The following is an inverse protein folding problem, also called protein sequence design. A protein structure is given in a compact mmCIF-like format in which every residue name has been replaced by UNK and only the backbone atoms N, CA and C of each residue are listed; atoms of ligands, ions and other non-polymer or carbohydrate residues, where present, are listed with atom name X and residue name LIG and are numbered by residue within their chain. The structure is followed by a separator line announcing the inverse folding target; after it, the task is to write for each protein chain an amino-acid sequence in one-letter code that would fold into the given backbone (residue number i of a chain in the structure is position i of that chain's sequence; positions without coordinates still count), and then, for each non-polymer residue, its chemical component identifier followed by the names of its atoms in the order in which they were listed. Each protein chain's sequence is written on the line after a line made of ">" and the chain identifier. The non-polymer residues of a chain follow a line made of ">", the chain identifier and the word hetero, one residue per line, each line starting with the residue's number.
data_IF_306907261924
#
_entry.id   IF_306907261924
#
_cell.length_a   1.000
_cell.length_b   1.000
_cell.length_c   1.000
_cell.angle_alpha   90.00
_cell.angle_beta   90.00
_cell.angle_gamma   90.00
#
_symmetry.space_group_name_H-M   'P 1'
#
loop_
_entity.id
_entity.type
_entity.pdbx_description
1 polymer ?
#
# COMPACT_ATOMS: atom_id res chain seq x y z
N UNK A 1 7.72 -6.53 18.27
CA UNK A 1 8.25 -7.15 17.63
C UNK A 1 8.60 -6.52 16.24
N UNK A 2 10.20 -6.53 16.03
CA UNK A 2 11.28 -5.46 15.10
C UNK A 2 11.36 -6.73 13.49
N UNK A 3 10.51 -6.12 12.54
CA UNK A 3 10.65 -6.60 11.37
C UNK A 3 12.03 -6.10 10.50
N UNK A 4 12.98 -6.48 10.05
CA UNK A 4 13.75 -5.85 8.85
C UNK A 4 13.03 -5.80 7.67
N UNK A 5 13.03 -5.19 6.63
CA UNK A 5 12.95 -5.68 5.12
C UNK A 5 13.80 -5.04 4.15
N UNK A 6 14.02 -5.25 3.61
CA UNK A 6 14.89 -4.41 2.47
C UNK A 6 14.30 -4.68 0.96
N UNK A 7 14.21 -3.17 0.44
CA UNK A 7 13.25 -2.54 -0.59
C UNK A 7 14.89 -2.76 -1.85
N UNK A 8 14.09 -3.89 -2.62
CA UNK A 8 15.69 -3.43 -3.64
C UNK A 8 14.95 -2.17 -5.28
N UNK A 9 15.42 -1.20 -5.06
CA UNK A 9 14.67 -0.09 -6.29
C UNK A 9 15.51 -0.74 -7.24
N UNK A 10 15.23 -1.03 -8.80
CA UNK A 10 15.37 -1.25 -10.01
C UNK A 10 15.96 0.27 -10.58
N UNK A 11 16.58 -0.29 -11.50
CA UNK A 11 16.78 1.18 -12.60
C UNK A 11 17.85 2.60 -11.43
N UNK A 12 18.30 1.70 -10.54
CA UNK A 12 18.97 3.29 -9.76
C UNK A 12 21.06 3.27 -10.76
N UNK A 13 20.64 4.23 -11.17
CA UNK A 13 22.58 4.34 -11.95
C UNK A 13 22.83 5.55 -10.92
N UNK A 14 24.25 5.55 -10.52
CA UNK A 14 25.44 6.08 -10.01
C UNK A 14 26.05 6.92 -11.01
N UNK A 15 25.87 7.94 -11.41
CA UNK A 15 27.21 8.75 -11.69
C UNK A 15 28.43 9.23 -11.07
N UNK A 16 28.93 8.19 -9.99
CA UNK A 16 30.21 8.76 -9.36
C UNK A 16 30.85 7.36 -9.68
N UNK A 17 30.78 6.45 -10.32
CA UNK A 17 31.35 5.39 -10.39
C UNK A 17 31.74 4.44 -9.05
N UNK A 18 31.21 4.82 -7.67
CA UNK A 18 30.69 3.84 -6.71
C UNK A 18 29.47 2.80 -7.42
N UNK A 19 29.37 1.75 -6.93
CA UNK A 19 28.46 0.86 -6.24
C UNK A 19 27.49 1.77 -6.32
N UNK A 20 26.20 1.77 -7.00
CA UNK A 20 24.78 2.31 -6.41
C UNK A 20 24.47 1.34 -5.61
N UNK A 21 24.07 2.13 -4.36
CA UNK A 21 23.19 1.78 -3.32
C UNK A 21 21.67 1.53 -3.53
N UNK A 22 21.38 0.56 -4.45
CA UNK A 22 20.05 0.24 -4.84
C UNK A 22 18.89 -0.21 -3.87
N UNK A 23 19.21 -0.59 -2.94
CA UNK A 23 18.40 -1.29 -1.55
C UNK A 23 17.85 0.42 -0.21
N UNK A 24 16.79 -0.06 0.17
CA UNK A 24 16.61 0.72 1.16
C UNK A 24 15.80 -0.30 2.31
N UNK A 25 15.72 0.30 3.70
CA UNK A 25 15.49 -0.86 4.99
C UNK A 25 14.42 -0.38 5.17
N UNK A 26 13.06 -1.00 5.46
CA UNK A 26 12.28 -0.38 6.31
C UNK A 26 11.75 -1.64 7.54
N UNK A 27 11.31 -0.99 8.81
CA UNK A 27 11.57 -1.42 9.98
C UNK A 27 10.04 -0.98 10.13
N UNK A 28 9.58 -2.48 10.37
CA UNK A 28 8.01 -2.50 11.15
C UNK A 28 7.84 -2.83 12.98
N UNK A 29 7.09 -1.84 13.35
CA UNK A 29 6.59 -2.19 14.51
C UNK A 29 5.10 -2.50 14.40
N UNK A 30 4.64 -3.23 15.82
CA UNK A 30 3.08 -3.73 15.71
C UNK A 30 3.15 -3.51 17.30
N UNK A 31 2.07 -2.60 17.74
CA UNK A 31 1.45 -2.64 18.81
C UNK A 31 0.59 -3.57 19.20
N UNK A 32 1.04 -4.23 20.28
CA UNK A 32 -0.05 -5.83 20.79
C UNK A 32 0.58 -6.83 19.60
N UNK A 33 -0.35 -7.93 19.42
CA UNK A 33 -0.19 -8.61 18.33
C UNK A 33 -0.34 -8.30 17.13
N UNK A 34 0.69 -8.22 16.17
CA UNK A 34 0.71 -8.19 14.80
C UNK A 34 -0.87 -9.00 14.21
N UNK A 35 -1.41 -8.54 13.33
CA UNK A 35 -2.33 -9.25 12.48
C UNK A 35 -1.64 -9.86 11.46
N UNK A 36 -2.36 -10.57 10.98
CA UNK A 36 -2.28 -11.23 9.66
C UNK A 36 -3.61 -11.17 9.08
N UNK A 37 -3.48 -10.39 7.56
CA UNK A 37 -4.33 -10.03 6.96
C UNK A 37 -4.81 -10.32 5.51
N UNK A 38 -4.34 -11.82 5.73
CA UNK A 38 -4.56 -12.37 4.65
C UNK A 38 -6.00 -12.74 3.89
N UNK A 39 -6.62 -12.15 3.20
CA UNK A 39 -8.48 -12.72 2.65
C UNK A 39 -7.98 -13.91 2.80
N UNK A 40 -9.67 -15.04 3.54
CA UNK A 40 -10.19 -16.00 3.45
C UNK A 40 -10.86 -15.83 1.75
N UNK A 41 -10.37 -15.80 0.42
CA UNK A 41 -10.89 -15.99 -0.63
C UNK A 41 -12.04 -16.90 -1.06
N UNK A 42 -11.99 -18.02 -0.17
CA UNK A 42 -12.54 -19.27 -0.59
C UNK A 42 -13.99 -18.89 0.20
N UNK A 43 -13.72 -18.07 1.63
CA UNK A 43 -14.93 -18.25 2.58
C UNK A 43 -15.44 -16.50 1.80
N UNK A 44 -14.97 -15.58 1.37
CA UNK A 44 -15.57 -14.68 1.12
C UNK A 44 -16.09 -14.17 -0.47
N UNK A 45 -15.58 -15.38 -1.18
CA UNK A 45 -15.85 -15.93 -2.61
C UNK A 45 -17.78 -16.13 -2.29
N UNK A 46 -17.65 -17.70 -1.18
CA UNK A 46 -19.17 -18.05 -1.35
C UNK A 46 -19.46 -17.54 -0.47
N UNK A 47 -19.01 -16.80 0.56
CA UNK A 47 -20.92 -15.74 1.17
C UNK A 47 -21.50 -14.65 0.38
N UNK A 48 -20.13 -13.89 -0.68
CA UNK A 48 -20.65 -12.98 -1.91
C UNK A 48 -21.65 -13.51 -2.68
N UNK A 49 -21.71 -15.43 -2.95
CA UNK A 49 -22.52 -15.80 -3.63
C UNK A 49 -23.63 -16.11 -2.84
N UNK A 50 -24.05 -16.38 -1.96
CA UNK A 50 -24.78 -16.22 -1.13
C UNK A 50 -25.51 -15.23 -0.73
N UNK A 51 -25.06 -14.55 -0.89
CA UNK A 51 -25.82 -12.92 -0.87
C UNK A 51 -26.35 -12.42 -2.21
N UNK A 52 -25.91 -12.80 -3.26
CA UNK A 52 -26.24 -12.56 -4.81
C UNK A 52 -25.46 -11.52 -5.35
N UNK A 53 -24.51 -11.40 -4.56
CA UNK A 53 -23.10 -10.34 -5.15
C UNK A 53 -22.99 -10.57 -6.36
N UNK A 54 -22.49 -10.16 -7.50
CA UNK A 54 -21.58 -10.35 -8.71
C UNK A 54 -20.52 -9.98 -8.39
N UNK A 55 -19.96 -11.37 -8.51
CA UNK A 55 -18.42 -11.55 -7.93
C UNK A 55 -17.35 -11.82 -9.53
N UNK A 56 -18.31 -12.16 -10.52
CA UNK A 56 -17.63 -12.90 -11.67
C UNK A 56 -16.31 -11.50 -12.10
N UNK A 57 -15.18 -12.42 -12.56
CA UNK A 57 -14.00 -11.93 -12.94
C UNK A 57 -13.47 -10.54 -12.09
N UNK A 58 -13.95 -11.09 -10.65
CA UNK A 58 -13.20 -10.23 -9.48
C UNK A 58 -12.01 -11.16 -9.10
N UNK A 59 -11.00 -10.34 -8.52
CA UNK A 59 -10.31 -10.95 -7.79
C UNK A 59 -10.44 -11.02 -6.59
N UNK A 60 -9.54 -11.39 -5.68
CA UNK A 60 -9.72 -11.64 -3.75
C UNK A 60 -10.27 -10.54 -3.01
N UNK A 61 -9.89 -9.26 -3.69
CA UNK A 61 -9.74 -8.14 -3.11
C UNK A 61 -11.14 -7.42 -3.37
N UNK A 62 -11.26 -7.09 -4.72
CA UNK A 62 -12.79 -6.63 -5.38
C UNK A 62 -14.03 -7.50 -4.78
N UNK A 63 -13.70 -8.50 -4.48
CA UNK A 63 -15.12 -9.68 -3.58
C UNK A 63 -14.64 -8.97 -2.27
N UNK A 64 -13.98 -8.76 -0.94
CA UNK A 64 -13.79 -8.04 0.13
C UNK A 64 -14.22 -7.05 0.17
N UNK A 65 -14.13 -5.70 -1.00
CA UNK A 65 -15.17 -5.16 -1.08
C UNK A 65 -15.65 -4.71 -0.81
N UNK A 66 -16.62 -5.66 -1.92
CA UNK A 66 -17.71 -5.93 -2.79
C UNK A 66 -18.54 -5.76 -1.01
N UNK A 67 -18.01 -7.13 -0.55
CA UNK A 67 -18.40 -7.44 0.91
C UNK A 67 -18.52 -6.38 1.70
N UNK A 68 -17.63 -5.64 2.13
CA UNK A 68 -17.82 -4.72 2.83
C UNK A 68 -18.49 -3.59 2.59
N UNK A 69 -18.73 -3.12 1.25
CA UNK A 69 -19.80 -2.04 0.94
C UNK A 69 -21.11 -2.68 1.23
N UNK A 70 -21.53 -3.81 0.83
CA UNK A 70 -22.51 -4.43 1.96
C UNK A 70 -23.08 -4.61 3.12
N UNK A 71 -21.89 -4.05 3.91
CA UNK A 71 -21.88 -4.09 5.45
C UNK A 71 -21.57 -5.74 6.20
N UNK A 72 -21.22 -6.75 5.11
CA UNK A 72 -20.90 -8.22 5.33
C UNK A 72 -19.62 -7.85 6.69
N UNK A 73 -19.02 -8.65 7.30
CA UNK A 73 -18.15 -9.20 7.92
C UNK A 73 -16.68 -9.82 6.85
N UNK A 74 -15.44 -9.21 6.50
CA UNK A 74 -14.60 -9.68 5.59
C UNK A 74 -14.11 -11.18 6.70
N UNK A 75 -13.62 -11.69 5.98
CA UNK A 75 -13.66 -13.27 6.61
C UNK A 75 -12.10 -13.25 6.44
N UNK A 76 -11.11 -13.73 7.14
CA UNK A 76 -10.03 -13.88 7.17
C UNK A 76 -9.26 -15.15 7.46
N UNK A 77 -7.85 -15.25 7.12
CA UNK A 77 -7.48 -17.07 7.38
C UNK A 77 -7.14 -16.92 8.38
N UNK A 78 -7.50 -17.90 9.41
CA UNK A 78 -6.39 -18.17 10.69
C UNK A 78 -5.16 -18.43 10.79
N UNK A 79 -4.66 -18.19 11.08
CA UNK A 79 -3.17 -18.79 11.77
C UNK A 79 -2.13 -18.79 11.04
N UNK A 80 -2.44 -18.71 9.40
CA UNK A 80 -1.52 -18.55 8.63
C UNK A 80 -1.15 -16.68 7.98
N UNK A 81 -0.43 -16.19 8.19
CA UNK A 81 0.40 -15.09 7.94
C UNK A 81 0.92 -15.09 6.64
N UNK A 82 0.59 -14.77 5.71
CA UNK A 82 1.83 -14.63 4.59
C UNK A 82 2.34 -13.95 5.22
N UNK A 83 3.58 -13.82 5.25
CA UNK A 83 4.90 -12.85 6.13
C UNK A 83 5.01 -12.03 4.83
N UNK A 84 5.22 -10.85 5.57
CA UNK A 84 5.49 -9.96 4.60
C UNK A 84 7.34 -10.28 4.22
N UNK A 85 7.01 -9.73 2.57
CA UNK A 85 8.09 -10.55 1.84
C UNK A 85 9.51 -9.96 2.35
N UNK A 86 10.45 -10.50 2.50
CA UNK A 86 11.81 -9.93 3.57
C UNK A 86 12.91 -8.72 2.16
N UNK A 87 12.24 -9.01 1.17
CA UNK A 87 12.62 -8.17 0.39
C UNK A 87 11.33 -7.69 -0.53
N UNK A 88 11.09 -6.20 -1.02
CA UNK A 88 10.39 -5.96 -2.20
C UNK A 88 11.08 -5.52 -2.76
N UNK A 89 10.33 -5.45 -4.38
CA UNK A 89 11.44 -5.84 -5.44
C UNK A 89 10.25 -4.25 -6.14
N UNK A 90 11.04 -2.87 -6.40
CA UNK A 90 9.94 -2.28 -7.13
C UNK A 90 10.89 -1.31 -7.72
N UNK A 91 10.10 -1.21 -8.81
CA UNK A 91 11.23 -0.16 -10.06
C UNK A 91 10.52 1.33 -9.38
N UNK A 92 12.29 2.16 -9.55
CA UNK A 92 12.43 3.60 -8.94
C UNK A 92 11.24 4.41 -10.00
N UNK A 93 10.67 5.14 -9.50
CA UNK A 93 9.89 6.65 -10.31
C UNK A 93 11.36 6.61 -11.37
N UNK A 94 10.56 7.09 -12.21
CA UNK A 94 11.46 8.44 -13.47
C UNK A 94 11.95 9.37 -12.65
N UNK A 95 12.97 10.12 -13.19
CA UNK A 95 13.72 11.29 -12.53
C UNK A 95 12.70 12.43 -12.75
N UNK A 96 11.98 12.47 -14.23
CA UNK A 96 11.14 13.54 -14.57
C UNK A 96 9.68 13.17 -14.28
N UNK A 97 9.45 12.02 -13.16
CA UNK A 97 8.40 11.99 -12.96
C UNK A 97 8.06 11.92 -11.36
N UNK A 98 9.47 12.37 -10.74
CA UNK A 98 9.27 12.51 -9.03
C UNK A 98 9.42 14.01 -8.57
N UNK A 99 8.45 13.80 -7.68
CA UNK A 99 7.88 15.52 -7.17
C UNK A 99 8.74 15.41 -5.99
N UNK A 100 9.51 14.58 -5.52
CA UNK A 100 10.51 14.24 -4.26
C UNK A 100 11.43 13.92 -4.49
N UNK A 101 12.69 14.16 -3.78
CA UNK A 101 13.75 13.40 -3.73
C UNK A 101 13.74 11.83 -3.73
N UNK A 102 13.25 12.05 -2.46
CA UNK A 102 13.49 10.90 -1.63
C UNK A 102 11.95 9.67 -2.17
N UNK A 103 11.43 10.18 -2.87
CA UNK A 103 9.99 9.87 -3.35
C UNK A 103 9.77 8.47 -3.31
N UNK A 104 9.08 7.75 -2.93
CA UNK A 104 8.95 6.02 -2.98
C UNK A 104 7.76 5.64 -3.84
N UNK A 105 8.27 4.30 -5.23
CA UNK A 105 7.35 4.21 -5.55
C UNK A 105 5.50 3.67 -5.39
N UNK A 106 4.49 3.96 -5.65
CA UNK A 106 3.19 3.80 -5.53
C UNK A 106 2.87 2.54 -5.52
N UNK A 107 3.24 1.27 -6.26
CA UNK A 107 3.77 0.29 -6.46
C UNK A 107 4.07 -0.54 -4.92
N UNK A 108 5.06 -0.30 -4.45
CA UNK A 108 5.58 -0.26 -3.19
C UNK A 108 4.24 -0.44 -1.94
N UNK A 109 3.67 1.02 -1.82
CA UNK A 109 2.85 1.06 -0.71
C UNK A 109 1.89 0.32 -0.95
N UNK A 110 0.94 0.23 -2.32
CA UNK A 110 0.27 -0.94 -2.82
C UNK A 110 0.43 -2.49 -2.47
N UNK A 111 1.31 -2.69 -2.37
CA UNK A 111 2.32 -4.05 -1.87
C UNK A 111 1.88 -3.68 -0.37
N UNK A 112 2.37 -2.73 0.25
CA UNK A 112 2.45 -2.55 1.75
C UNK A 112 1.03 -3.09 2.28
N UNK A 113 0.31 -1.82 1.39
CA UNK A 113 -0.87 -1.69 2.12
C UNK A 113 -1.97 -3.32 1.91
N UNK A 114 -2.05 -3.88 1.66
CA UNK A 114 -2.49 -4.97 1.03
C UNK A 114 -1.91 -6.65 2.62
N UNK A 115 -0.69 -6.55 2.59
CA UNK A 115 -0.34 -7.18 3.88
C UNK A 115 -0.40 -6.26 5.44
N UNK A 116 -0.72 -4.96 5.54
CA UNK A 116 -0.90 -4.40 6.49
C UNK A 116 -2.19 -3.66 7.33
N UNK A 117 -2.97 -3.55 6.09
CA UNK A 117 -4.36 -3.28 5.96
C UNK A 117 -5.58 -3.65 5.63
N UNK A 118 -6.48 -3.21 6.02
CA UNK A 118 -8.10 -3.76 5.51
C UNK A 118 -8.53 -2.79 4.43
N UNK A 119 -9.32 -2.99 4.13
CA UNK A 119 -10.03 -2.09 2.99
C UNK A 119 -11.07 -1.75 4.23
N UNK A 120 -11.00 0.13 3.50
CA UNK A 120 -11.64 0.90 4.46
C UNK A 120 -11.04 1.72 5.53
N UNK A 121 -9.96 1.05 6.25
CA UNK A 121 -9.35 1.27 7.36
C UNK A 121 -8.39 2.63 6.84
N UNK A 122 -8.00 3.29 7.74
CA UNK A 122 -7.10 4.50 7.84
C UNK A 122 -5.92 4.40 7.82
N UNK A 123 -4.95 4.86 7.15
CA UNK A 123 -3.61 5.05 6.78
C UNK A 123 -3.47 6.47 7.13
N UNK A 124 -2.71 6.83 7.88
CA UNK A 124 -1.57 7.68 8.79
C UNK A 124 -0.41 7.55 8.15
N UNK A 125 -0.15 8.82 7.48
CA UNK A 125 1.24 9.47 6.70
C UNK A 125 1.94 11.17 7.50
N UNK A 126 2.61 11.01 8.45
CA UNK A 126 3.14 12.17 9.01
C UNK A 126 3.56 13.06 8.65
N UNK A 127 4.47 12.46 7.30
CA UNK A 127 5.46 12.99 6.32
C UNK A 127 5.71 12.73 5.18
N UNK A 128 4.50 13.21 4.61
CA UNK A 128 3.56 12.42 3.11
C UNK A 128 4.70 12.89 1.93
N UNK A 129 5.37 13.97 1.69
CA UNK A 129 5.93 14.35 0.87
C UNK A 129 5.25 14.65 -0.17
N UNK A 130 5.39 13.39 -1.31
CA UNK A 130 4.70 13.10 -2.85
C UNK A 130 3.20 12.63 -2.41
N UNK A 131 3.00 12.18 -1.65
CA UNK A 131 1.95 11.62 -0.96
C UNK A 131 1.58 10.40 -2.05
N UNK A 132 2.60 9.45 -2.44
CA UNK A 132 1.81 8.46 -3.08
C UNK A 132 1.33 7.41 -2.16
N UNK A 133 1.38 7.34 -0.53
CA UNK A 133 0.92 6.85 0.38
C UNK A 133 -0.60 6.81 0.10
N UNK A 134 -1.03 8.08 -0.09
CA UNK A 134 -2.71 8.29 -0.67
C UNK A 134 -2.85 7.53 -1.57
N UNK A 135 -2.14 7.99 -3.23
CA UNK A 135 -2.46 7.10 -4.17
C UNK A 135 -2.75 6.09 -3.95
N UNK A 136 -1.69 5.19 -3.70
CA UNK A 136 -1.81 3.90 -3.28
C UNK A 136 -3.37 3.67 -2.72
N UNK A 137 -3.36 4.46 -1.46
CA UNK A 137 -4.69 4.34 -0.50
C UNK A 137 -6.03 4.41 -1.57
N UNK A 138 -6.17 4.89 -2.26
CA UNK A 138 -7.10 5.57 -3.28
C UNK A 138 -7.35 4.53 -4.11
N UNK A 139 -6.42 4.04 -4.66
CA UNK A 139 -5.85 2.21 -5.67
C UNK A 139 -6.51 1.14 -5.17
N UNK A 140 -6.32 1.48 -3.46
CA UNK A 140 -6.65 0.02 -3.14
C UNK A 140 -8.14 0.53 -1.99
N UNK A 141 -8.83 1.17 -2.01
CA UNK A 141 -9.53 1.49 -1.29
C UNK A 141 -9.65 1.63 0.29
N UNK A 142 -8.54 2.15 0.39
CA UNK A 142 -8.12 2.71 1.67
C UNK A 142 -7.96 4.09 2.21
N UNK A 143 -8.85 4.71 2.97
CA UNK A 143 -8.35 6.49 3.38
C UNK A 143 -7.40 6.05 3.97
N UNK A 144 -6.71 7.61 3.68
CA UNK A 144 -5.32 8.37 4.06
C UNK A 144 -6.06 9.46 4.91
N UNK A 145 -4.57 9.68 6.03
CA UNK A 145 -4.59 11.28 6.42
C UNK A 145 -3.33 11.39 6.47
N UNK A 146 -3.28 12.30 5.69
CA UNK A 146 -1.44 12.61 4.71
C UNK A 146 -1.35 13.99 5.61
N UNK A 147 0.05 14.13 6.60
CA UNK A 147 0.66 15.54 6.67
C UNK A 147 1.83 15.56 5.92
N UNK A 148 1.71 16.88 5.86
CA UNK A 148 3.33 17.43 4.97
C UNK A 148 3.69 19.13 5.81
N UNK A 149 4.59 19.32 6.53
CA UNK A 149 4.69 20.48 7.24
C UNK A 149 5.49 21.59 6.25
N UNK A 150 5.99 21.16 5.06
CA UNK A 150 6.59 22.25 4.07
C UNK A 150 5.37 22.84 3.00
N UNK A 151 5.39 24.20 3.46
CA UNK A 151 3.64 24.52 2.27
C UNK A 151 4.06 23.90 0.88
N UNK A 152 5.35 24.27 0.58
CA UNK A 152 5.69 24.24 -0.89
C UNK A 152 5.35 22.93 -1.75
N UNK A 153 6.06 21.60 -0.82
CA UNK A 153 6.00 20.55 -0.83
C UNK A 153 3.69 19.87 -0.92
N UNK A 154 3.48 20.52 0.18
CA UNK A 154 1.78 20.45 0.50
C UNK A 154 1.29 20.47 -0.73
N UNK A 155 1.33 21.90 -1.10
CA UNK A 155 0.79 22.17 -2.49
C UNK A 155 1.00 21.32 -3.55
N UNK A 156 2.01 21.26 -3.85
CA UNK A 156 2.37 20.11 -4.88
C UNK A 156 2.02 19.08 -4.76
N UNK A 157 1.66 18.39 -3.53
CA UNK A 157 0.91 17.06 -3.32
C UNK A 157 -0.44 16.65 -3.48
N UNK A 158 -0.72 18.21 -3.33
CA UNK A 158 -2.69 18.25 -2.88
C UNK A 158 -2.89 18.06 -4.08
N UNK A 159 -2.68 19.15 -5.14
CA UNK A 159 -2.63 19.39 -6.59
C UNK A 159 -2.78 17.92 -7.29
N UNK A 160 -1.43 17.35 -6.80
CA UNK A 160 -0.79 15.71 -7.31
C UNK A 160 -1.88 14.59 -7.14
N UNK A 161 -2.42 14.98 -5.90
CA UNK A 161 -3.92 13.93 -5.38
C UNK A 161 -4.69 14.57 -6.04
N UNK A 162 -5.21 15.74 -6.23
CA UNK A 162 -6.69 16.03 -7.01
C UNK A 162 -6.53 15.57 -8.43
N UNK A 163 -5.16 15.78 -9.37
CA UNK A 163 -5.13 15.48 -10.17
C UNK A 163 -4.94 13.85 -10.52
N UNK A 164 -4.86 12.84 -10.16
CA UNK A 164 -5.10 11.86 -9.27
C UNK A 164 -6.19 11.01 -9.09
N UNK A 165 -7.30 12.28 -9.18
CA UNK A 165 -8.51 11.84 -8.34
C UNK A 165 -9.80 11.97 -9.59
N UNK A 166 -9.04 12.93 -10.33
CA UNK A 166 -10.37 14.12 -11.83
C UNK A 166 -10.52 12.27 -12.97
#
# INVERSE_FOLDING_TARGET
>A
MKIWHTINMNNFVSNTGRKAKNTEQMVFFTKGKSRSLKLDAKKNLAKAKELGIEVKGLDSYSVAEALSTAGVPIQYMKGTAKMLPIVFNVDKTGKSEQIHQAEKPIALFEELLEYITLPNELVLDQFAGSCNIGKACLNKGRNALLLEKGEKEYQIAAKAIEEFVA
#
